data_IF_300951195931
#
_entry.id   IF_300951195931
#
_cell.length_a   1.000
_cell.length_b   1.000
_cell.length_c   1.000
_cell.angle_alpha   90.00
_cell.angle_beta   90.00
_cell.angle_gamma   90.00
#
_symmetry.space_group_name_H-M   'P 1'
#
loop_
_entity.id
_entity.type
_entity.pdbx_description
1 polymer ?
#
# COMPACT_ATOMS: atom_id res chain seq x y z
N UNK A 1 -14.88 26.43 -4.80
CA UNK A 1 -14.49 25.63 -6.17
C UNK A 1 -12.98 25.04 -5.60
N UNK A 2 -13.29 23.76 -6.42
CA UNK A 2 -12.20 23.06 -6.06
C UNK A 2 -11.59 23.16 -7.31
N UNK A 3 -10.09 24.47 -7.14
CA UNK A 3 -9.18 24.21 -8.38
C UNK A 3 -8.44 22.88 -8.64
N UNK A 4 -8.67 22.42 -10.01
CA UNK A 4 -8.33 21.08 -10.55
C UNK A 4 -6.63 21.40 -10.07
N UNK A 5 -5.66 20.59 -9.69
CA UNK A 5 -4.45 20.57 -9.31
C UNK A 5 -4.01 19.92 -10.97
N UNK A 6 -2.82 20.66 -11.53
CA UNK A 6 -2.36 20.30 -12.91
C UNK A 6 -0.52 19.18 -12.19
N UNK A 7 -0.73 17.98 -13.35
CA UNK A 7 -0.10 16.94 -12.95
C UNK A 7 0.16 16.68 -14.28
N UNK A 8 1.37 16.94 -14.80
CA UNK A 8 2.14 15.93 -16.15
C UNK A 8 2.60 14.63 -16.04
N UNK A 9 2.05 14.27 -17.15
CA UNK A 9 1.90 12.38 -17.07
C UNK A 9 2.37 12.58 -18.66
N UNK A 10 3.15 11.53 -18.60
CA UNK A 10 3.36 10.84 -20.34
C UNK A 10 2.71 9.37 -21.01
N UNK A 11 2.35 9.63 -21.80
CA UNK A 11 1.62 8.04 -21.96
C UNK A 11 3.05 7.06 -22.01
N UNK A 12 2.70 5.69 -21.41
CA UNK A 12 4.02 4.68 -20.94
C UNK A 12 3.72 3.51 -22.18
N UNK A 13 4.80 3.44 -22.88
CA UNK A 13 5.27 2.53 -24.14
C UNK A 13 5.50 0.72 -23.07
N UNK A 14 6.87 1.29 -21.61
CA UNK A 14 6.78 0.28 -21.22
C UNK A 14 6.28 -0.74 -20.40
N UNK A 15 5.91 -1.90 -20.98
CA UNK A 15 4.58 -2.44 -20.10
C UNK A 15 5.50 -4.12 -19.56
N UNK A 16 4.77 -4.64 -18.29
CA UNK A 16 4.93 -6.05 -17.96
C UNK A 16 6.51 -5.88 -16.95
N UNK A 17 7.04 -7.01 -17.15
CA UNK A 17 8.46 -7.19 -16.15
C UNK A 17 9.54 -6.14 -16.31
N UNK A 18 9.47 -5.13 -17.18
CA UNK A 18 10.63 -3.83 -17.77
C UNK A 18 10.17 -2.64 -16.71
N UNK A 19 9.01 -2.87 -16.29
CA UNK A 19 8.29 -1.30 -15.39
C UNK A 19 9.50 -1.24 -14.43
N UNK A 20 9.84 -2.41 -13.56
CA UNK A 20 11.05 -2.08 -12.70
C UNK A 20 11.86 -1.17 -12.80
N UNK A 21 12.51 -1.30 -14.04
CA UNK A 21 13.27 0.03 -14.33
C UNK A 21 13.54 1.01 -14.29
N UNK A 22 12.01 1.37 -14.52
CA UNK A 22 11.06 2.73 -14.62
C UNK A 22 11.23 3.22 -13.12
N UNK A 23 11.30 2.76 -12.33
CA UNK A 23 11.07 2.63 -10.61
C UNK A 23 12.50 2.85 -10.02
N UNK A 24 13.42 2.12 -10.73
CA UNK A 24 14.86 2.58 -10.21
C UNK A 24 15.32 3.95 -11.02
N UNK A 25 14.41 4.70 -11.91
CA UNK A 25 14.73 5.38 -12.49
C UNK A 25 13.89 6.85 -11.59
N UNK A 26 13.27 6.72 -10.91
CA UNK A 26 12.47 7.98 -10.29
C UNK A 26 11.02 8.32 -11.10
N UNK A 27 11.11 6.83 -12.01
CA UNK A 27 9.63 7.16 -12.86
C UNK A 27 8.62 6.10 -11.98
N UNK A 28 7.21 7.20 -11.47
CA UNK A 28 5.83 6.28 -11.12
C UNK A 28 5.08 5.55 -12.36
N UNK A 29 5.02 4.26 -12.31
CA UNK A 29 3.99 4.35 -13.22
C UNK A 29 2.43 4.60 -12.92
N UNK A 30 1.77 4.41 -13.91
CA UNK A 30 0.47 4.53 -13.43
C UNK A 30 -0.60 3.76 -14.93
N UNK A 31 -1.94 4.16 -13.72
CA UNK A 31 -2.80 3.86 -15.22
C UNK A 31 -4.09 4.84 -15.24
N UNK A 32 -4.64 5.24 -16.50
CA UNK A 32 -5.65 6.26 -16.26
C UNK A 32 -7.29 5.34 -16.85
N UNK A 33 -7.73 5.37 -15.73
CA UNK A 33 -9.08 4.43 -15.78
C UNK A 33 -10.44 5.60 -15.76
N UNK A 34 -11.53 4.47 -16.77
CA UNK A 34 -13.03 4.84 -16.01
C UNK A 34 -13.31 6.08 -17.16
N UNK A 35 -14.46 6.86 -17.19
CA UNK A 35 -15.39 7.22 -17.58
C UNK A 35 -15.33 6.19 -19.33
N UNK A 36 -15.76 7.18 -20.13
CA UNK A 36 -15.80 6.90 -21.50
C UNK A 36 -14.77 6.82 -22.71
N UNK A 37 -13.30 6.26 -22.03
CA UNK A 37 -12.49 6.16 -22.70
C UNK A 37 -11.36 4.91 -22.51
N UNK A 38 -10.89 4.00 -22.82
CA UNK A 38 -9.85 2.85 -22.67
C UNK A 38 -8.78 3.82 -21.81
N UNK A 39 -8.86 1.95 -20.90
CA UNK A 39 -7.79 2.39 -20.24
C UNK A 39 -6.29 2.78 -20.49
N UNK A 40 -5.83 3.94 -19.94
CA UNK A 40 -4.36 4.58 -20.46
C UNK A 40 -3.46 4.10 -19.98
N UNK A 41 -2.00 3.39 -20.33
CA UNK A 41 -1.12 3.10 -19.11
C UNK A 41 -0.14 4.80 -19.30
N UNK A 42 0.18 4.81 -18.56
CA UNK A 42 1.38 6.93 -18.07
C UNK A 42 2.06 6.12 -17.33
N UNK A 43 2.74 7.29 -17.33
CA UNK A 43 4.13 8.03 -16.29
C UNK A 43 4.47 8.83 -15.50
N UNK A 44 4.80 9.10 -14.53
CA UNK A 44 5.10 10.52 -14.07
C UNK A 44 6.02 10.57 -13.66
N UNK A 45 6.83 11.57 -12.76
CA UNK A 45 8.17 11.74 -11.91
C UNK A 45 7.63 11.70 -10.82
N UNK A 46 8.44 10.60 -10.18
CA UNK A 46 7.77 10.00 -8.67
C UNK A 46 7.90 10.65 -7.52
N UNK A 47 9.12 11.12 -7.45
CA UNK A 47 9.39 12.80 -6.75
C UNK A 47 8.21 14.00 -6.71
N UNK A 48 7.72 14.50 -7.79
CA UNK A 48 7.44 15.44 -8.10
C UNK A 48 5.70 15.20 -7.89
N UNK A 49 5.45 13.67 -7.92
CA UNK A 49 3.78 13.11 -7.48
C UNK A 49 3.97 13.08 -5.60
N UNK A 50 5.14 12.63 -5.52
CA UNK A 50 4.90 12.49 -4.33
C UNK A 50 4.75 13.64 -3.17
N UNK A 51 5.73 14.32 -3.90
CA UNK A 51 5.29 16.02 -2.51
C UNK A 51 3.99 16.57 -3.19
N UNK A 52 3.21 16.40 -4.26
CA UNK A 52 2.03 17.04 -4.79
C UNK A 52 0.88 16.01 -3.79
N UNK A 53 1.33 14.96 -4.22
CA UNK A 53 0.31 14.08 -3.27
C UNK A 53 -0.40 14.14 -2.03
N UNK A 54 1.13 14.28 -1.41
CA UNK A 54 1.10 14.51 0.87
C UNK A 54 0.34 15.68 0.18
N UNK A 55 0.18 16.76 -0.53
CA UNK A 55 -0.88 17.90 -0.50
C UNK A 55 -2.41 17.82 -0.50
N UNK A 56 -2.42 16.80 -1.69
CA UNK A 56 -3.65 16.68 -2.53
C UNK A 56 -4.86 15.77 -1.73
N UNK A 57 -3.54 14.08 -1.09
CA UNK A 57 -4.71 13.16 -0.75
C UNK A 57 -5.32 12.57 -2.34
N UNK A 58 -6.51 11.87 -1.69
CA UNK A 58 -7.02 10.93 -2.96
C UNK A 58 -7.98 11.58 -3.70
N UNK A 59 -8.35 12.56 -2.87
CA UNK A 59 -10.22 13.23 -3.35
C UNK A 59 -9.32 14.41 -4.19
N UNK A 60 -8.60 15.07 -3.84
CA UNK A 60 -8.44 16.49 -5.04
C UNK A 60 -8.27 16.19 -6.49
N UNK A 61 -9.30 16.81 -7.00
CA UNK A 61 -9.38 16.81 -8.68
C UNK A 61 -8.12 17.23 -9.50
N UNK A 62 -7.40 16.10 -10.14
CA UNK A 62 -6.78 16.42 -10.83
C UNK A 62 -6.38 16.74 -12.54
N UNK A 63 -5.81 18.03 -13.20
CA UNK A 63 -6.38 17.99 -14.25
C UNK A 63 -4.73 17.40 -15.33
N UNK A 64 -4.99 16.27 -15.73
CA UNK A 64 -3.43 15.34 -16.06
C UNK A 64 -3.24 16.03 -17.14
N UNK A 65 -2.18 16.56 -17.45
CA UNK A 65 -1.70 17.22 -18.57
C UNK A 65 -0.59 16.57 -19.71
N UNK A 66 -0.70 16.19 -20.77
CA UNK A 66 -0.03 14.92 -21.72
C UNK A 66 -0.16 14.07 -22.21
N UNK A 67 -1.65 14.03 -22.18
CA UNK A 67 -2.15 12.44 -22.77
C UNK A 67 -2.78 12.64 -24.24
N UNK A 68 -2.54 12.37 -25.30
CA UNK A 68 -3.24 12.31 -26.43
C UNK A 68 -4.45 12.56 -26.61
N UNK A 69 -5.72 12.54 -25.93
CA UNK A 69 -6.56 13.20 -25.62
C UNK A 69 -7.21 14.69 -25.38
N UNK A 70 -5.68 15.60 -24.85
CA UNK A 70 -5.69 16.82 -24.02
C UNK A 70 -5.71 16.40 -22.52
N UNK A 71 -6.21 17.56 -21.61
CA UNK A 71 -6.38 17.48 -20.47
C UNK A 71 -7.52 16.78 -19.85
N UNK A 72 -7.30 15.83 -19.43
CA UNK A 72 -8.07 14.66 -18.42
C UNK A 72 -8.73 15.19 -17.09
N UNK A 73 -9.76 15.00 -16.64
CA UNK A 73 -9.82 15.46 -15.10
C UNK A 73 -9.66 14.05 -14.54
N UNK A 74 -9.07 13.80 -13.48
CA UNK A 74 -9.01 12.77 -12.28
C UNK A 74 -8.81 12.77 -11.05
N UNK A 75 -9.58 11.38 -10.65
CA UNK A 75 -9.17 11.54 -8.92
C UNK A 75 -7.45 10.61 -9.07
N UNK A 76 -7.32 10.61 -8.32
CA UNK A 76 -6.24 9.68 -7.37
C UNK A 76 -7.16 8.48 -6.63
N UNK A 77 -7.31 7.11 -7.44
CA UNK A 77 -8.09 6.36 -6.95
C UNK A 77 -7.19 5.21 -5.78
N UNK A 78 -5.87 4.94 -6.39
CA UNK A 78 -5.38 4.14 -5.67
C UNK A 78 -3.76 4.26 -5.68
N UNK A 79 -2.70 4.40 -4.28
CA UNK A 79 -2.03 4.57 -4.30
C UNK A 79 -0.68 3.50 -4.00
N UNK A 80 -0.48 2.19 -4.98
CA UNK A 80 0.17 0.93 -4.13
C UNK A 80 2.17 1.74 -3.68
N UNK A 81 2.14 0.96 -2.43
CA UNK A 81 3.70 1.60 -1.75
C UNK A 81 4.18 0.06 -1.64
N UNK A 82 5.09 0.23 -1.55
CA UNK A 82 6.21 -1.12 -1.21
C UNK A 82 6.05 -1.18 0.42
N UNK A 83 5.54 -2.32 1.03
CA UNK A 83 5.73 -2.67 2.77
C UNK A 83 7.03 -2.06 2.97
N UNK A 84 8.53 -2.15 2.82
CA UNK A 84 9.15 -1.87 3.52
C UNK A 84 10.40 -0.70 3.23
N UNK A 85 9.93 -0.36 1.88
CA UNK A 85 11.29 0.98 1.62
C UNK A 85 9.84 2.16 1.73
N UNK A 86 8.55 1.71 1.40
CA UNK A 86 7.45 2.89 1.86
C UNK A 86 7.41 3.73 0.23
N UNK A 87 8.11 3.30 -0.75
CA UNK A 87 8.20 3.83 -2.16
C UNK A 87 7.16 3.65 -2.36
N UNK A 88 6.71 4.48 -3.56
CA UNK A 88 5.22 4.45 -4.49
C UNK A 88 5.67 3.24 -5.44
N UNK A 89 4.96 2.43 -5.47
CA UNK A 89 4.96 1.47 -6.83
C UNK A 89 4.24 1.35 -7.98
N UNK A 90 2.84 2.02 -7.89
CA UNK A 90 1.87 2.70 -8.75
C UNK A 90 0.84 3.57 -8.13
N UNK A 91 0.52 4.41 -9.24
CA UNK A 91 -0.95 5.09 -8.82
C UNK A 91 -1.91 4.92 -9.83
N UNK A 92 -3.00 4.57 -9.69
CA UNK A 92 -4.60 4.55 -10.29
C UNK A 92 -4.98 5.84 -10.48
N UNK A 93 -5.21 6.56 -11.63
CA UNK A 93 -6.17 7.76 -11.52
C UNK A 93 -7.64 7.01 -12.48
N UNK A 94 -8.81 7.37 -11.57
CA UNK A 94 -9.81 6.97 -11.95
C UNK A 94 -10.25 8.95 -12.97
N UNK A 95 -10.68 8.13 -13.83
CA UNK A 95 -11.16 9.54 -14.96
C UNK A 95 -12.88 9.96 -14.48
N UNK A 96 -12.97 11.05 -14.19
CA UNK A 96 -14.32 11.54 -13.35
C UNK A 96 -14.92 12.74 -14.32
N UNK A 97 -16.38 12.46 -14.13
CA UNK A 97 -17.16 13.51 -14.77
C UNK A 97 -17.60 14.73 -13.74
N UNK A 98 -17.55 15.69 -14.04
CA UNK A 98 -18.24 16.78 -12.57
C UNK A 98 -19.68 16.90 -12.44
N UNK A 99 -20.35 16.09 -14.16
CA UNK A 99 -21.58 15.58 -13.56
C UNK A 99 -22.17 14.69 -13.02
N UNK A 100 -21.26 13.64 -13.09
CA UNK A 100 -21.84 12.33 -12.42
C UNK A 100 -20.71 12.37 -10.95
N UNK A 101 -21.67 11.42 -10.21
CA UNK A 101 -21.08 11.17 -9.02
C UNK A 101 -20.17 9.85 -8.56
N UNK A 102 -19.26 10.67 -7.98
CA UNK A 102 -17.65 9.14 -7.96
C UNK A 102 -17.69 8.73 -6.57
N UNK A 103 -17.36 7.29 -6.57
CA UNK A 103 -16.95 6.47 -5.43
C UNK A 103 -15.45 6.92 -4.49
N UNK A 104 -15.30 7.74 -3.83
CA UNK A 104 -13.33 7.93 -3.53
C UNK A 104 -13.82 7.46 -1.70
N UNK A 105 -12.26 6.84 -1.55
CA UNK A 105 -11.90 6.67 -0.57
C UNK A 105 -11.20 8.10 0.32
N UNK A 106 -12.21 8.90 1.60
CA UNK A 106 -11.70 9.90 2.39
C UNK A 106 -10.92 9.31 3.63
N UNK A 107 -10.23 9.96 3.54
CA UNK A 107 -9.33 9.93 5.38
C UNK A 107 -9.98 10.45 6.09
N UNK A 108 -10.15 9.50 7.39
CA UNK A 108 -10.50 10.10 8.34
C UNK A 108 -9.45 10.62 9.53
N UNK A 109 -9.46 12.32 9.84
CA UNK A 109 -8.30 12.87 10.67
C UNK A 109 -9.22 12.75 12.15
N UNK A 110 -8.56 12.17 12.83
CA UNK A 110 -9.34 11.89 14.39
C UNK A 110 -8.65 13.74 14.96
N UNK A 111 -9.72 14.16 15.34
CA UNK A 111 -9.19 15.74 16.35
C UNK A 111 -9.52 15.34 17.78
N UNK A 112 -8.74 16.25 18.55
CA UNK A 112 -9.02 16.30 20.01
C UNK A 112 -8.49 15.22 20.38
N UNK A 113 -8.24 15.15 21.75
CA UNK A 113 -8.01 14.01 22.76
C UNK A 113 -8.97 13.35 23.66
N UNK A 114 -8.94 12.33 23.38
CA UNK A 114 -10.22 11.42 23.97
C UNK A 114 -9.69 11.32 25.81
N UNK A 115 -11.14 11.71 26.48
CA UNK A 115 -10.42 12.27 28.33
C UNK A 115 -10.39 10.37 28.72
N UNK A 116 -10.84 9.44 27.91
CA UNK A 116 -10.65 8.12 28.08
C UNK A 116 -8.74 8.00 28.04
N UNK A 117 -8.18 8.34 27.41
CA UNK A 117 -6.37 7.87 27.24
C UNK A 117 -5.77 8.67 28.02
N UNK A 118 -6.65 10.01 28.26
CA UNK A 118 -5.59 11.08 29.75
C UNK A 118 -5.95 10.50 31.07
N UNK A 119 -7.69 10.24 31.13
CA UNK A 119 -8.17 9.77 32.48
C UNK A 119 -7.79 9.08 32.94
N UNK A 120 -7.84 7.73 31.85
CA UNK A 120 -8.05 6.61 32.34
C UNK A 120 -6.63 5.26 31.94
N UNK A 121 -6.01 5.64 31.16
CA UNK A 121 -4.64 5.49 30.36
C UNK A 121 -5.69 3.76 29.23
N UNK A 122 -6.53 4.75 28.70
CA UNK A 122 -7.27 3.50 27.67
C UNK A 122 -6.55 3.57 26.46
N UNK A 123 -6.33 2.63 25.32
CA UNK A 123 -5.44 2.93 23.80
C UNK A 123 -6.78 3.08 23.11
N UNK A 124 -6.59 3.85 21.73
CA UNK A 124 -7.66 4.42 21.02
C UNK A 124 -6.93 2.73 20.02
N UNK A 125 -8.09 2.45 19.57
CA UNK A 125 -8.14 1.26 18.54
C UNK A 125 -9.01 1.89 17.07
N UNK A 126 -7.98 2.12 16.45
CA UNK A 126 -8.78 2.72 14.79
C UNK A 126 -8.82 1.65 14.25
N UNK A 127 -10.09 1.32 14.02
CA UNK A 127 -10.67 0.41 13.22
C UNK A 127 -10.44 0.42 11.47
N UNK A 128 -11.26 1.81 11.54
CA UNK A 128 -11.03 2.67 9.96
C UNK A 128 -10.01 3.63 10.42
N UNK A 129 -9.04 3.64 8.89
CA UNK A 129 -8.72 5.05 8.34
C UNK A 129 -9.46 5.88 7.72
N UNK A 130 -10.44 5.40 6.72
CA UNK A 130 -10.80 5.74 5.37
C UNK A 130 -12.08 5.58 5.16
N UNK A 131 -13.25 5.64 4.99
CA UNK A 131 -14.83 5.41 4.31
C UNK A 131 -14.51 6.15 3.27
N UNK A 132 -15.37 5.08 2.18
CA UNK A 132 -15.88 5.81 1.34
C UNK A 132 -17.39 6.22 0.77
N UNK A 133 -17.54 6.80 -0.24
CA UNK A 133 -18.06 8.13 -0.07
C UNK A 133 -18.71 8.09 -1.23
N UNK A 134 -19.82 8.74 -1.52
CA UNK A 134 -20.16 8.69 -2.78
C UNK A 134 -20.94 10.06 -2.79
N UNK A 135 -19.99 11.11 -3.88
CA UNK A 135 -19.92 12.27 -4.10
C UNK A 135 -19.92 13.37 -4.95
N UNK A 136 -20.34 14.19 -5.67
CA UNK A 136 -19.73 15.23 -6.89
C UNK A 136 -18.07 15.37 -6.68
N UNK A 137 -17.31 14.95 -7.68
CA UNK A 137 -16.30 15.22 -7.64
C UNK A 137 -16.09 16.70 -7.11
N UNK A 138 -16.72 17.69 -7.25
CA UNK A 138 -16.63 19.19 -6.64
C UNK A 138 -17.14 19.46 -5.38
N UNK A 139 -17.62 18.80 -4.54
CA UNK A 139 -17.97 18.53 -3.27
C UNK A 139 -17.20 17.79 -2.33
N UNK A 140 -16.43 16.98 -2.58
CA UNK A 140 -15.73 16.03 -2.34
C UNK A 140 -14.32 16.35 -1.35
N UNK A 141 -15.12 16.20 0.40
CA UNK A 141 -14.01 16.85 1.17
C UNK A 141 -12.81 16.01 1.18
N UNK A 142 -11.46 16.68 1.75
CA UNK A 142 -10.44 15.88 1.42
C UNK A 142 -10.68 15.14 3.18
N UNK A 143 -10.89 15.39 3.85
CA UNK A 143 -11.02 14.60 5.12
C UNK A 143 -12.25 15.11 5.84
N UNK A 144 -12.24 13.52 6.54
CA UNK A 144 -13.20 13.74 7.70
C UNK A 144 -12.66 13.80 8.90
N UNK A 145 -13.14 14.96 9.95
CA UNK A 145 -12.95 15.06 11.44
C UNK A 145 -13.81 14.40 12.38
N UNK A 146 -13.39 13.47 12.88
CA UNK A 146 -13.69 12.54 13.90
C UNK A 146 -13.43 13.18 15.28
N UNK A 147 -14.13 13.96 16.21
CA UNK A 147 -14.26 14.40 17.64
C UNK A 147 -14.04 12.89 18.24
N UNK A 148 -12.81 12.96 18.92
CA UNK A 148 -12.71 11.69 19.89
C UNK A 148 -13.12 12.02 21.36
N UNK A 149 -13.32 13.81 21.57
CA UNK A 149 -13.78 14.37 23.50
C UNK A 149 -15.62 13.57 23.40
N UNK A 150 -16.16 12.76 22.59
CA UNK A 150 -16.95 11.91 23.31
C UNK A 150 -16.56 10.29 23.88
N UNK A 151 -15.62 9.87 23.65
CA UNK A 151 -14.87 8.73 24.11
C UNK A 151 -13.88 9.05 25.58
N UNK A 152 -15.07 9.01 26.38
CA UNK A 152 -14.98 9.19 28.16
C UNK A 152 -14.64 7.91 28.96
N UNK A 153 -15.04 6.90 28.52
CA UNK A 153 -15.09 5.83 29.61
C UNK A 153 -14.18 4.87 28.51
N UNK A 154 -13.64 3.79 28.99
CA UNK A 154 -12.88 2.43 28.18
C UNK A 154 -14.12 1.95 27.74
N UNK A 155 -14.23 0.89 26.50
CA UNK A 155 -15.11 0.58 25.81
C UNK A 155 -16.21 1.24 25.19
N UNK A 156 -15.82 2.47 25.35
CA UNK A 156 -16.57 3.28 24.42
C UNK A 156 -16.10 3.65 22.91
N UNK A 157 -16.57 3.51 22.04
CA UNK A 157 -17.14 3.50 20.54
C UNK A 157 -17.13 4.70 19.89
N UNK A 158 -16.96 4.73 18.75
CA UNK A 158 -17.46 5.85 17.53
C UNK A 158 -17.29 4.89 16.48
N UNK A 159 -18.52 4.86 15.79
CA UNK A 159 -19.06 3.99 14.52
C UNK A 159 -19.77 5.24 13.64
N UNK A 160 -19.75 4.54 12.39
CA UNK A 160 -20.01 5.21 11.11
C UNK A 160 -20.70 6.50 11.31
N UNK A 161 -22.07 6.08 11.78
CA UNK A 161 -23.46 6.84 12.02
C UNK A 161 -22.79 8.12 13.41
N UNK A 162 -21.76 7.92 13.89
CA UNK A 162 -21.75 8.89 14.25
C UNK A 162 -20.86 9.93 13.89
N UNK A 163 -20.29 9.64 12.45
CA UNK A 163 -19.70 10.87 11.97
C UNK A 163 -20.62 12.29 11.66
N UNK A 164 -19.56 13.40 12.04
CA UNK A 164 -20.43 14.67 11.30
C UNK A 164 -19.66 15.05 9.99
N UNK A 165 -21.20 15.21 8.77
CA UNK A 165 -20.80 15.53 7.89
C UNK A 165 -21.07 16.88 7.30
N UNK A 166 -20.46 17.62 7.27
CA UNK A 166 -20.73 19.39 7.15
C UNK A 166 -21.42 19.29 5.15
N UNK A 167 -21.44 17.98 4.50
CA UNK A 167 -22.19 18.66 3.18
C UNK A 167 -23.38 17.61 3.35
N UNK A 168 -23.92 18.23 2.51
CA UNK A 168 -25.53 17.57 2.37
C UNK A 168 -25.45 17.12 1.05
N UNK A 169 -24.35 16.79 0.12
CA UNK A 169 -24.44 15.96 -1.21
C UNK A 169 -23.79 15.06 -1.17
N UNK A 170 -23.29 14.72 0.20
CA UNK A 170 -22.54 13.44 0.68
C UNK A 170 -23.23 11.94 0.66
N UNK A 171 -22.96 11.02 0.57
CA UNK A 171 -23.57 9.76 1.54
C UNK A 171 -22.03 8.30 1.28
N UNK A 172 -22.24 7.89 2.79
CA UNK A 172 -21.70 7.40 3.43
C UNK A 172 -21.57 5.99 2.45
N UNK A 173 -21.31 5.00 1.96
CA UNK A 173 -21.70 3.79 1.50
C UNK A 173 -21.22 2.46 2.70
N UNK A 174 -20.34 2.61 3.50
CA UNK A 174 -20.08 1.79 4.35
C UNK A 174 -20.81 1.61 5.37
N UNK A 175 -21.16 0.55 6.08
CA UNK A 175 -22.17 0.24 7.04
C UNK A 175 -22.30 0.94 7.97
N UNK A 176 -23.20 1.87 8.73
CA UNK A 176 -23.18 2.77 9.54
C UNK A 176 -22.83 1.83 10.83
N UNK A 177 -23.10 0.20 11.17
CA UNK A 177 -22.89 0.41 12.36
C UNK A 177 -21.06 -0.14 12.84
N UNK A 178 -20.65 -0.44 11.42
CA UNK A 178 -19.39 -0.14 11.26
C UNK A 178 -17.98 0.65 11.94
N UNK A 179 -17.14 -0.17 13.49
CA UNK A 179 -16.76 0.57 14.00
C UNK A 179 -15.13 1.35 13.35
N UNK A 180 -15.20 3.14 14.08
CA UNK A 180 -14.55 3.73 13.62
C UNK A 180 -13.22 3.67 14.08
N UNK A 181 -13.66 3.49 15.52
CA UNK A 181 -12.33 3.77 16.96
C UNK A 181 -13.12 3.57 17.99
N UNK A 182 -12.31 2.65 19.14
CA UNK A 182 -12.92 2.19 20.31
C UNK A 182 -12.04 2.23 21.08
N UNK A 183 -12.02 3.21 22.60
CA UNK A 183 -11.02 3.04 23.70
C UNK A 183 -10.94 1.91 24.50
N UNK A 184 -10.00 1.17 23.96
CA UNK A 184 -9.53 -0.05 25.08
C UNK A 184 -8.47 -0.28 26.17
N UNK A 185 -9.18 -0.73 27.12
CA UNK A 185 -8.10 -1.14 28.18
C UNK A 185 -7.01 -1.42 28.16
N UNK A 186 -5.35 -1.06 28.14
CA UNK A 186 -4.50 -1.91 28.43
C UNK A 186 -4.05 -3.00 29.07
N UNK A 187 -4.15 -4.17 28.73
CA UNK A 187 -4.02 -5.20 29.25
C UNK A 187 -2.46 -5.37 29.52
N UNK A 188 -1.89 -4.99 30.54
CA UNK A 188 -1.03 -5.21 31.33
C UNK A 188 -1.02 -6.54 31.48
N UNK A 189 -0.02 -7.12 30.85
CA UNK A 189 0.10 -8.83 30.57
C UNK A 189 1.44 -8.74 31.67
N UNK A 190 1.04 -8.67 33.47
CA UNK A 190 1.96 -8.80 34.04
C UNK A 190 3.11 -9.98 34.51
N UNK A 191 3.99 -9.19 33.17
CA UNK A 191 5.07 -10.23 33.27
C UNK A 191 5.73 -10.65 35.03
N UNK A 192 5.60 -12.40 34.68
CA UNK A 192 5.67 -13.41 35.86
C UNK A 192 7.10 -12.91 36.81
N UNK A 193 6.77 -12.09 37.63
CA UNK A 193 7.36 -11.84 38.72
C UNK A 193 8.65 -12.99 38.90
N UNK A 194 9.73 -13.08 38.35
CA UNK A 194 11.17 -14.21 38.81
C UNK A 194 10.40 -14.53 40.50
N UNK A 195 9.80 -15.68 40.33
CA UNK A 195 9.95 -16.73 41.91
C UNK A 195 10.93 -16.23 42.29
N UNK A 196 11.06 -15.44 43.41
CA UNK A 196 11.97 -15.26 44.80
C UNK A 196 12.17 -16.94 45.13
N UNK A 197 13.82 -17.36 44.70
CA UNK A 197 13.88 -18.41 45.26
C UNK A 197 14.23 -18.55 46.61
N UNK A 198 13.34 -19.85 47.13
CA UNK A 198 12.86 -20.30 48.45
C UNK A 198 13.92 -20.55 49.17
N UNK A 199 14.79 -19.94 50.04
CA UNK A 199 15.86 -20.18 50.51
C UNK A 199 15.89 -22.12 51.29
N UNK A 200 16.16 -23.04 51.42
CA UNK A 200 16.11 -24.26 51.95
C UNK A 200 17.03 -24.11 53.80
N UNK A 201 15.88 -24.26 54.34
CA UNK A 201 16.44 -24.68 55.70
C UNK A 201 17.17 -25.98 55.98
N UNK A 202 18.36 -25.64 56.09
CA UNK A 202 19.34 -26.75 56.67
C UNK A 202 18.48 -28.13 57.57
N UNK A 203 17.99 -29.20 57.85
CA UNK A 203 18.28 -30.03 58.56
C UNK A 203 18.71 -31.73 58.52
N UNK A 204 19.97 -31.39 58.92
CA UNK A 204 20.44 -33.26 59.60
C UNK A 204 20.24 -34.14 58.78
N UNK A 205 21.39 -35.12 58.70
CA UNK A 205 21.99 -36.57 58.78
C UNK A 205 21.10 -37.92 58.47
N UNK A 206 21.34 -38.64 57.66
CA UNK A 206 22.32 -39.40 57.85
C UNK A 206 22.54 -40.73 57.24
N UNK A 207 23.78 -40.58 56.67
CA UNK A 207 24.25 -42.37 56.26
C UNK A 207 23.99 -43.49 55.46
N UNK A 208 24.95 -43.94 54.53
CA UNK A 208 24.96 -45.33 54.09
C UNK A 208 25.03 -44.99 52.31
N UNK A 209 26.71 -45.00 52.53
CA UNK A 209 27.46 -46.00 51.90
C UNK A 209 27.05 -46.56 50.32
N UNK A 210 27.74 -46.50 49.49
CA UNK A 210 28.52 -47.38 48.90
C UNK A 210 27.97 -47.13 47.50
N UNK A 211 28.64 -47.52 46.12
CA UNK A 211 29.07 -48.13 44.81
C UNK A 211 29.11 -47.82 43.47
N UNK A 212 31.09 -47.64 43.36
CA UNK A 212 31.38 -47.84 42.34
C UNK A 212 30.95 -47.10 41.16
N UNK A 213 31.66 -46.06 40.77
CA UNK A 213 32.57 -45.85 39.40
C UNK A 213 32.75 -47.22 38.67
N UNK A 214 33.57 -47.23 37.11
CA UNK A 214 33.43 -46.42 36.47
C UNK A 214 33.35 -46.62 34.72
N UNK A 215 33.73 -45.30 34.60
CA UNK A 215 34.68 -45.91 32.62
C UNK A 215 33.60 -46.08 31.91
N UNK A 216 33.63 -45.87 30.72
CA UNK A 216 34.61 -44.66 29.78
C UNK A 216 34.28 -44.29 28.70
N UNK A 217 34.66 -43.67 27.82
CA UNK A 217 35.35 -42.99 26.44
C UNK A 217 34.10 -43.00 25.34
N UNK A 218 34.45 -42.58 24.46
CA UNK A 218 35.22 -42.11 23.45
C UNK A 218 34.36 -41.31 22.39
N UNK A 219 34.36 -40.22 22.08
CA UNK A 219 35.03 -40.21 20.81
C UNK A 219 34.54 -39.35 19.39
N UNK A 220 34.58 -38.24 19.52
CA UNK A 220 35.82 -37.73 17.88
C UNK A 220 35.16 -38.15 16.86
N UNK A 221 34.94 -36.70 16.29
CA UNK A 221 35.61 -36.22 15.17
C UNK A 221 34.98 -37.05 13.57
N UNK A 222 34.18 -36.91 12.97
CA UNK A 222 35.08 -35.32 11.85
C UNK A 222 33.82 -35.47 10.28
N UNK A 223 34.57 -33.99 10.29
CA UNK A 223 35.24 -33.77 9.10
C UNK A 223 33.82 -34.27 7.63
N UNK A 224 34.04 -33.01 6.85
CA UNK A 224 33.80 -32.61 5.61
C UNK A 224 34.69 -33.38 5.04
N UNK A 225 34.27 -33.62 3.65
CA UNK A 225 34.99 -32.87 2.45
C UNK A 225 33.47 -32.65 1.41
N UNK A 226 33.33 -31.74 0.60
CA UNK A 226 34.57 -30.99 -0.79
C UNK A 226 34.38 -32.11 -2.03
N UNK A 227 33.50 -31.53 -2.79
CA UNK A 227 34.41 -31.39 -4.30
C UNK A 227 34.40 -32.12 -5.50
N UNK A 228 33.73 -31.76 -6.21
CA UNK A 228 34.26 -32.28 -7.26
C UNK A 228 33.54 -32.77 -8.57
N UNK A 229 33.34 -32.28 -9.93
CA UNK A 229 33.33 -32.62 -11.35
C UNK A 229 32.25 -33.03 -11.62
N UNK A 230 32.69 -31.15 -12.72
CA UNK A 230 32.88 -31.71 -14.39
C UNK A 230 32.02 -32.68 -14.33
N UNK A 231 31.79 -32.69 -16.18
CA UNK A 231 31.68 -32.34 -17.49
C UNK A 231 31.04 -31.81 -18.59
N UNK A 232 30.28 -30.74 -19.93
CA UNK A 232 31.42 -31.00 -20.76
C UNK A 232 30.01 -31.58 -21.84
N UNK A 233 29.74 -31.34 -22.47
CA UNK A 233 29.42 -30.97 -24.38
C UNK A 233 28.31 -30.58 -24.57
N UNK A 234 29.00 -28.91 -25.57
CA UNK A 234 29.06 -28.94 -27.10
C UNK A 234 28.28 -29.53 -27.76
N UNK A 235 27.62 -28.73 -28.84
CA UNK A 235 26.80 -29.13 -29.85
C UNK A 235 26.30 -27.89 -29.88
N UNK A 236 26.49 -26.96 -30.86
CA UNK A 236 26.61 -26.40 -31.86
C UNK A 236 25.68 -26.13 -32.70
N UNK A 237 25.87 -24.61 -33.35
CA UNK A 237 24.61 -24.73 -33.94
C UNK A 237 25.20 -25.01 -35.92
N UNK A 238 24.74 -24.83 -37.09
CA UNK A 238 24.68 -23.87 -38.26
C UNK A 238 23.42 -22.79 -38.51
N UNK A 239 23.52 -22.03 -38.92
CA UNK A 239 23.81 -20.95 -40.01
C UNK A 239 23.22 -21.11 -40.95
N UNK A 240 22.75 -20.16 -42.20
CA UNK A 240 22.99 -19.87 -43.14
C UNK A 240 20.93 -19.68 -44.01
N UNK A 241 20.71 -18.98 -44.36
CA UNK A 241 21.00 -17.96 -45.30
C UNK A 241 19.56 -17.99 -46.49
N UNK A 242 18.77 -17.08 -46.76
CA UNK A 242 19.37 -16.09 -48.02
C UNK A 242 17.59 -15.67 -48.11
N UNK A 243 18.30 -14.30 -48.42
CA UNK A 243 17.35 -13.29 -49.60
C UNK A 243 17.79 -13.62 -50.85
N UNK A 244 17.14 -13.47 -51.65
CA UNK A 244 16.18 -12.41 -52.02
C UNK A 244 15.07 -11.89 -52.98
N UNK A 245 14.67 -11.12 -53.62
CA UNK A 245 13.73 -11.07 -54.60
C UNK A 245 12.80 -9.75 -54.71
N UNK A 246 13.56 -9.27 -55.36
CA UNK A 246 12.64 -7.85 -56.14
C UNK A 246 11.82 -8.10 -57.36
N UNK A 247 10.58 -7.21 -57.16
CA UNK A 247 10.39 -6.02 -58.44
C UNK A 247 9.07 -5.79 -58.08
N UNK A 248 8.51 -4.85 -57.98
CA UNK A 248 8.40 -3.59 -59.28
C UNK A 248 7.28 -3.74 -60.06
N UNK A 249 6.39 -2.84 -60.43
CA UNK A 249 5.35 -2.17 -61.35
C UNK A 249 4.57 -1.36 -60.65
N UNK A 250 4.97 -0.35 -60.57
CA UNK A 250 4.31 0.86 -61.70
C UNK A 250 3.14 0.56 -62.40
N UNK A 251 2.34 1.92 -62.90
CA UNK A 251 1.49 2.46 -63.42
C UNK A 251 0.24 2.71 -62.33
N UNK A 252 -0.10 3.64 -63.11
CA UNK A 252 -0.30 4.81 -63.89
C UNK A 252 -1.74 5.42 -63.63
N UNK A 253 -2.29 6.43 -63.74
CA UNK A 253 -3.32 6.99 -64.29
C UNK A 253 -4.16 7.68 -63.61
N UNK A 254 -4.60 8.92 -63.43
CA UNK A 254 -4.73 10.13 -63.69
C UNK A 254 -6.14 9.94 -64.42
N UNK A 255 -7.15 11.18 -63.58
CA UNK A 255 -8.01 12.04 -64.31
C UNK A 255 -9.48 12.03 -64.20
N UNK A 256 -9.50 12.80 -63.60
CA UNK A 256 -11.42 13.78 -63.67
C UNK A 256 -12.76 13.14 -63.16
N UNK A 257 -13.02 13.57 -62.52
CA UNK A 257 -14.32 15.14 -62.70
C UNK A 257 -14.60 15.43 -61.38
#
# INVERSE_FOLDING_TARGET
MAEAQKLTVRPRVVLGKKVGALRRKGVLPGVVFGGAGPSTPVETDMHAFELSYRRWGNTTLLSLAGLDGGEVTALVHDVSRDPVSRQMLHVDFARVSLTEKTHADVPLHFVKESPAVRGLGAVLLHALSEVTVEAFPQDMPRSIDVDLSGLQEIDDAIFVRDLVIHATTLRILNDPEELVVKAAPVKVEAEPTPAEPAVPVEGVAAEGEEGAAPAAAGGAEGAKPAAAGAEAAKGAAPKAAAAPGAKASAGGGAKKA
#
